data_IF_877366730159
#
_entry.id   IF_877366730159
#
_cell.length_a   1.000
_cell.length_b   1.000
_cell.length_c   1.000
_cell.angle_alpha   90.00
_cell.angle_beta   90.00
_cell.angle_gamma   90.00
#
_symmetry.space_group_name_H-M   'P 1'
#
loop_
_entity.id
_entity.type
_entity.pdbx_description
1 polymer ?
#
# COMPACT_ATOMS: atom_id res chain seq x y z
N UNK A 1 7.53 12.41 15.78
CA UNK A 1 8.94 13.06 15.56
C UNK A 1 7.82 14.37 15.44
N UNK A 2 8.78 15.45 16.13
CA UNK A 2 8.60 16.96 15.70
C UNK A 2 9.67 17.55 14.99
N UNK A 3 9.06 18.58 14.67
CA UNK A 3 9.91 18.94 13.61
C UNK A 3 10.31 18.44 12.38
N UNK A 4 11.45 18.83 11.46
CA UNK A 4 11.78 18.48 10.53
C UNK A 4 12.94 17.21 10.48
N UNK A 5 12.87 16.48 10.42
CA UNK A 5 14.05 15.65 10.08
C UNK A 5 14.62 14.90 9.15
N UNK A 6 16.25 15.63 8.84
CA UNK A 6 16.44 15.57 7.34
C UNK A 6 17.46 14.37 7.23
N UNK A 7 17.27 13.12 7.85
CA UNK A 7 17.89 11.61 7.83
C UNK A 7 16.69 10.53 8.03
N UNK A 8 16.45 10.08 7.08
CA UNK A 8 15.52 8.81 6.93
C UNK A 8 15.66 7.79 8.27
N UNK A 9 14.17 7.65 8.57
CA UNK A 9 14.26 6.54 9.90
C UNK A 9 14.20 5.31 9.20
N UNK A 10 14.74 4.64 9.40
CA UNK A 10 14.70 2.95 9.04
C UNK A 10 14.28 1.77 9.87
N UNK A 11 13.32 1.74 10.14
CA UNK A 11 12.59 0.30 10.67
C UNK A 11 13.19 -0.94 9.76
N UNK A 12 14.22 -1.86 10.42
CA UNK A 12 14.08 -2.84 9.99
C UNK A 12 13.82 -4.39 10.94
N UNK A 13 13.02 -5.34 10.20
CA UNK A 13 12.42 -6.14 10.85
C UNK A 13 13.18 -7.26 10.07
N UNK A 14 14.10 -8.17 11.05
CA UNK A 14 14.68 -9.06 10.48
C UNK A 14 14.57 -10.56 11.46
N UNK A 15 14.18 -11.57 10.54
CA UNK A 15 13.73 -12.79 11.44
C UNK A 15 14.97 -13.65 11.14
N UNK A 16 15.19 -14.44 11.86
CA UNK A 16 15.86 -15.70 11.94
C UNK A 16 15.22 -17.21 11.33
N UNK A 17 16.25 -18.49 10.84
CA UNK A 17 15.77 -19.57 10.65
C UNK A 17 14.90 -20.68 11.19
N UNK A 18 14.47 -19.93 12.46
CA UNK A 18 14.18 -21.08 13.36
C UNK A 18 12.58 -20.95 13.55
N UNK A 19 11.68 -20.53 11.68
CA UNK A 19 10.24 -20.88 12.22
C UNK A 19 9.36 -20.20 12.75
N UNK A 20 10.08 -18.99 14.06
CA UNK A 20 9.15 -18.87 14.62
C UNK A 20 8.15 -17.93 13.79
N UNK A 21 6.80 -17.33 14.52
CA UNK A 21 6.16 -15.87 14.18
C UNK A 21 6.68 -14.70 14.87
N UNK A 22 6.67 -13.64 14.00
CA UNK A 22 7.35 -12.10 14.93
C UNK A 22 5.69 -11.28 14.56
N UNK A 23 5.37 -10.73 15.37
CA UNK A 23 4.23 -9.65 15.89
C UNK A 23 4.71 -8.12 16.29
N UNK A 24 5.64 -7.94 15.55
CA UNK A 24 5.98 -6.40 16.20
C UNK A 24 4.76 -5.30 15.76
N UNK A 25 4.60 -4.39 16.94
CA UNK A 25 3.86 -3.39 16.88
C UNK A 25 4.32 -1.70 17.26
N UNK A 26 4.20 -1.20 16.15
CA UNK A 26 4.94 0.10 15.71
C UNK A 26 3.92 1.68 15.74
N UNK A 27 4.29 2.43 16.82
CA UNK A 27 3.51 3.33 16.47
C UNK A 27 4.45 4.83 16.19
N UNK A 28 4.02 5.41 15.08
CA UNK A 28 4.54 6.54 14.63
C UNK A 28 3.34 7.95 14.35
N UNK A 29 4.39 9.02 15.06
CA UNK A 29 3.50 9.87 14.77
C UNK A 29 3.74 11.29 14.70
N UNK A 30 3.87 11.90 13.86
CA UNK A 30 4.17 13.26 13.73
C UNK A 30 3.36 14.32 13.73
N UNK A 31 4.14 15.48 14.72
CA UNK A 31 3.72 16.36 15.32
C UNK A 31 2.98 17.57 13.78
N UNK A 32 2.32 18.48 14.09
CA UNK A 32 1.68 19.39 13.27
C UNK A 32 2.87 20.11 12.55
N UNK A 33 2.95 20.01 11.26
CA UNK A 33 4.29 20.92 10.57
C UNK A 33 5.45 20.07 10.51
N UNK A 34 5.47 19.09 10.91
CA UNK A 34 6.40 18.38 11.29
C UNK A 34 6.89 17.45 9.36
N UNK A 35 8.18 17.46 9.07
CA UNK A 35 8.62 16.31 8.30
C UNK A 35 9.29 15.20 8.25
N UNK A 36 9.06 13.94 7.20
CA UNK A 36 9.90 13.08 7.71
C UNK A 36 9.98 11.88 7.02
N UNK A 37 11.06 11.26 6.77
CA UNK A 37 11.53 10.54 5.35
C UNK A 37 11.52 8.87 6.43
N UNK A 38 10.23 8.06 6.21
CA UNK A 38 10.08 6.63 6.90
C UNK A 38 10.47 5.43 6.00
N UNK A 39 11.23 4.74 6.23
CA UNK A 39 11.20 3.42 5.91
C UNK A 39 11.30 1.72 6.57
N UNK A 40 10.47 1.40 6.00
CA UNK A 40 10.65 -0.48 6.70
C UNK A 40 10.83 -1.00 5.89
N UNK A 41 11.80 -2.00 6.07
CA UNK A 41 12.50 -2.95 5.47
C UNK A 41 12.32 -4.36 6.33
N UNK A 42 11.59 -5.19 5.74
CA UNK A 42 11.48 -6.57 6.27
C UNK A 42 12.00 -7.68 5.62
N UNK A 43 12.58 -8.66 5.85
CA UNK A 43 13.46 -9.49 5.63
C UNK A 43 13.44 -10.78 7.02
N UNK A 44 12.46 -11.97 6.56
CA UNK A 44 12.61 -12.74 7.81
C UNK A 44 12.89 -13.97 6.47
N UNK A 45 13.63 -15.04 7.32
CA UNK A 45 13.98 -16.52 6.69
C UNK A 45 12.88 -17.44 6.47
N UNK A 46 12.51 -18.05 7.75
CA UNK A 46 11.45 -18.99 7.72
C UNK A 46 10.19 -18.27 8.85
N UNK A 47 9.24 -18.92 8.74
CA UNK A 47 7.85 -18.51 9.24
C UNK A 47 6.55 -17.62 8.84
N UNK A 48 6.59 -17.20 10.17
CA UNK A 48 5.39 -15.92 9.93
C UNK A 48 5.74 -14.77 10.34
N UNK A 49 5.50 -13.57 9.20
CA UNK A 49 5.86 -11.93 10.17
C UNK A 49 4.43 -11.43 10.20
N UNK A 50 3.94 -10.83 10.96
CA UNK A 50 2.63 -10.34 10.82
C UNK A 50 2.60 -8.58 12.04
N UNK A 51 3.57 -7.72 11.45
CA UNK A 51 3.72 -6.75 11.90
C UNK A 51 2.21 -5.56 11.29
N UNK A 52 2.35 -4.81 12.69
CA UNK A 52 0.70 -3.58 12.87
C UNK A 52 1.90 -2.63 13.05
N UNK A 53 1.33 -1.39 11.87
CA UNK A 53 1.98 -0.74 12.09
C UNK A 53 0.84 1.01 12.39
N UNK A 54 1.02 1.64 13.08
CA UNK A 54 0.15 2.73 13.38
C UNK A 54 0.48 4.14 13.08
N UNK A 55 0.15 4.89 11.96
CA UNK A 55 0.90 6.57 11.62
C UNK A 55 -0.21 7.09 11.75
N UNK A 56 0.37 8.40 12.47
CA UNK A 56 -0.56 9.66 12.38
C UNK A 56 0.29 10.50 11.60
N UNK A 57 -0.03 11.95 10.72
CA UNK A 57 0.46 12.55 10.22
C UNK A 57 -0.35 13.61 10.82
N UNK A 58 0.16 14.67 11.76
CA UNK A 58 -0.64 15.76 12.30
C UNK A 58 -1.03 17.03 11.08
N UNK A 59 -1.33 18.35 11.14
CA UNK A 59 -1.95 18.96 10.38
C UNK A 59 -0.71 19.63 9.82
N UNK A 60 -0.82 19.82 8.29
CA UNK A 60 0.15 20.26 7.57
C UNK A 60 1.84 19.88 7.78
N UNK A 61 1.33 18.61 7.79
CA UNK A 61 2.84 17.55 8.29
C UNK A 61 2.82 16.82 6.53
N UNK A 62 4.26 16.35 6.57
CA UNK A 62 4.39 15.92 5.65
C UNK A 62 5.05 14.20 5.95
N UNK A 63 4.66 13.14 5.11
CA UNK A 63 5.46 12.13 5.30
C UNK A 63 5.60 11.29 4.17
N UNK A 64 6.68 11.47 3.96
CA UNK A 64 7.30 10.49 2.54
C UNK A 64 7.93 8.62 3.19
N UNK A 65 7.10 7.86 2.64
CA UNK A 65 7.08 6.61 3.45
C UNK A 65 7.47 5.55 2.04
N UNK A 66 8.19 4.61 3.02
CA UNK A 66 8.69 3.16 1.91
C UNK A 66 8.36 1.90 2.29
N UNK A 67 7.85 1.41 2.19
CA UNK A 67 7.95 -0.24 2.69
C UNK A 67 8.04 -1.34 1.44
N UNK A 68 9.57 -1.99 2.13
CA UNK A 68 10.02 -3.26 0.92
C UNK A 68 9.87 -4.33 1.84
N UNK A 69 9.11 -5.30 1.94
CA UNK A 69 8.27 -6.62 1.56
C UNK A 69 9.80 -7.82 1.13
N UNK A 70 10.57 -7.94 1.27
CA UNK A 70 11.44 -9.26 0.49
C UNK A 70 11.60 -10.48 1.98
N UNK A 71 10.51 -11.18 2.34
CA UNK A 71 10.81 -12.43 2.84
C UNK A 71 11.42 -13.59 2.48
N UNK A 72 11.71 -14.46 2.44
CA UNK A 72 11.99 -15.83 2.23
C UNK A 72 10.91 -16.41 1.59
N UNK A 73 10.99 -17.21 0.59
CA UNK A 73 10.42 -17.90 -0.66
C UNK A 73 8.66 -19.00 0.40
N UNK A 74 9.80 -19.35 1.96
CA UNK A 74 9.03 -20.34 2.82
C UNK A 74 8.20 -19.28 3.92
N UNK A 75 8.23 -18.10 4.06
CA UNK A 75 7.93 -17.16 5.20
C UNK A 75 6.28 -16.71 4.04
N UNK A 76 5.49 -16.54 5.59
CA UNK A 76 4.43 -15.65 5.61
C UNK A 76 4.50 -14.49 5.98
N UNK A 77 3.97 -13.18 4.86
CA UNK A 77 3.89 -11.79 5.48
C UNK A 77 2.86 -11.17 5.78
N UNK A 78 2.25 -10.89 7.05
CA UNK A 78 0.72 -10.53 6.89
C UNK A 78 0.76 -9.32 7.40
N UNK A 79 0.80 -7.75 6.86
CA UNK A 79 1.29 -6.71 7.33
C UNK A 79 -0.53 -6.00 7.54
N UNK A 80 -0.52 -4.95 8.50
CA UNK A 80 -1.55 -4.24 8.62
C UNK A 80 -0.92 -2.94 8.70
N UNK A 81 -1.29 -1.93 7.90
CA UNK A 81 -0.96 -0.71 8.33
C UNK A 81 -2.46 0.43 8.51
N UNK A 82 -2.48 1.00 9.47
CA UNK A 82 -3.07 2.26 9.63
C UNK A 82 -2.40 3.72 9.97
N UNK A 83 -2.89 4.28 8.52
CA UNK A 83 -2.57 5.69 8.87
C UNK A 83 -4.04 6.92 8.70
N UNK A 84 -3.47 7.64 9.60
CA UNK A 84 -4.37 8.59 9.28
C UNK A 84 -3.85 10.10 9.24
N UNK A 85 -4.41 11.30 8.78
CA UNK A 85 -3.88 12.44 8.19
C UNK A 85 -5.21 13.73 8.32
N UNK A 86 -4.44 14.62 8.86
CA UNK A 86 -4.88 15.64 9.57
C UNK A 86 -4.78 16.60 8.53
N UNK A 87 -5.59 17.93 8.97
CA UNK A 87 -5.78 18.85 7.90
C UNK A 87 -4.11 19.32 7.01
N UNK A 88 -4.85 19.38 5.34
CA UNK A 88 -3.94 19.94 4.78
C UNK A 88 -2.02 19.06 5.10
N UNK A 89 -2.17 17.99 5.18
CA UNK A 89 -1.37 16.45 5.90
C UNK A 89 -0.63 16.07 4.00
N UNK A 90 0.41 15.77 3.87
CA UNK A 90 0.80 15.39 2.72
C UNK A 90 1.64 14.05 2.91
N UNK A 91 0.98 12.39 2.36
CA UNK A 91 1.30 11.17 2.58
C UNK A 91 1.74 10.86 1.26
N UNK A 92 3.14 10.32 1.03
CA UNK A 92 3.65 10.50 0.15
C UNK A 92 3.95 8.35 -0.05
N UNK A 93 3.32 7.30 -0.11
CA UNK A 93 4.01 5.94 0.26
C UNK A 93 3.79 5.43 -0.97
N UNK A 94 4.74 4.30 -0.72
CA UNK A 94 5.73 3.49 -1.65
C UNK A 94 6.08 1.88 -1.23
N UNK A 95 4.89 1.41 -1.56
CA UNK A 95 5.37 -0.04 -1.05
C UNK A 95 5.46 -1.07 -1.93
N UNK A 96 6.68 -2.46 -1.69
CA UNK A 96 7.35 -3.24 -2.25
C UNK A 96 6.65 -4.59 -1.90
N UNK A 97 6.04 -5.68 -2.58
CA UNK A 97 6.03 -7.31 -2.49
C UNK A 97 6.56 -8.04 -3.04
N UNK A 98 8.00 -8.65 -2.41
CA UNK A 98 8.99 -9.41 -3.19
C UNK A 98 9.28 -10.62 -3.06
N UNK A 99 8.68 -10.83 -1.79
CA UNK A 99 9.05 -11.89 -1.05
C UNK A 99 8.35 -12.78 -0.29
N UNK A 100 8.30 -14.01 0.51
CA UNK A 100 7.38 -15.05 1.26
C UNK A 100 6.55 -15.85 0.06
N UNK A 101 6.16 -16.91 0.44
CA UNK A 101 5.43 -17.77 0.05
C UNK A 101 3.93 -16.95 -0.20
N UNK A 102 3.51 -16.47 1.16
CA UNK A 102 2.28 -15.88 0.86
C UNK A 102 2.60 -14.52 1.61
N UNK A 103 2.05 -13.41 0.78
CA UNK A 103 2.32 -11.60 1.69
C UNK A 103 1.00 -11.25 1.17
N UNK A 104 0.12 -10.56 2.07
CA UNK A 104 -0.29 -9.11 2.59
C UNK A 104 -0.07 -8.06 3.06
N UNK A 105 -0.44 -6.95 1.84
CA UNK A 105 0.20 -5.99 2.67
C UNK A 105 -1.49 -4.95 2.59
N UNK A 106 -2.19 -4.84 4.22
CA UNK A 106 -3.28 -4.45 4.29
C UNK A 106 -2.98 -2.98 4.77
N UNK A 107 -3.84 -1.80 4.00
CA UNK A 107 -3.13 -0.35 4.59
C UNK A 107 -4.96 0.19 4.41
N UNK A 108 -5.11 0.85 5.56
CA UNK A 108 -6.44 1.34 5.86
C UNK A 108 -5.87 3.18 6.19
N UNK A 109 -6.34 3.78 4.95
CA UNK A 109 -5.99 4.94 5.66
C UNK A 109 -6.95 6.16 5.65
N UNK A 110 -6.98 6.88 6.88
CA UNK A 110 -7.94 7.98 6.94
C UNK A 110 -7.50 9.63 6.97
N UNK A 111 -8.58 10.48 5.67
CA UNK A 111 -7.95 11.57 5.94
C UNK A 111 -8.90 12.31 6.77
N UNK A 112 -8.51 12.49 7.92
CA UNK A 112 -9.63 13.36 8.40
C UNK A 112 -9.38 14.52 9.30
N UNK A 113 -8.91 15.49 8.26
CA UNK A 113 -8.48 16.63 7.79
C UNK A 113 -8.63 16.98 6.46
N UNK A 114 -9.54 18.64 6.30
CA UNK A 114 -9.41 18.66 5.07
C UNK A 114 -8.13 19.33 4.34
N UNK A 115 -8.11 19.30 3.16
CA UNK A 115 -7.05 19.49 2.08
C UNK A 115 -5.58 18.48 2.36
N UNK A 116 -6.72 17.09 2.34
CA UNK A 116 -5.19 16.43 2.92
C UNK A 116 -4.72 15.47 1.38
N UNK A 117 -3.62 15.40 1.42
CA UNK A 117 -2.89 14.65 -0.14
C UNK A 117 -2.42 13.61 0.79
N UNK A 118 -2.57 12.31 -0.08
CA UNK A 118 -2.31 10.83 -0.26
C UNK A 118 -2.45 10.32 -1.08
N UNK A 119 -1.18 10.53 -1.82
CA UNK A 119 -0.52 9.15 -2.74
C UNK A 119 0.33 7.86 -2.24
N UNK A 120 -0.70 6.88 -2.89
CA UNK A 120 0.03 5.33 -2.26
C UNK A 120 0.31 4.58 -3.52
N UNK A 121 1.41 4.21 -3.85
CA UNK A 121 2.38 3.44 -4.58
C UNK A 121 2.27 2.29 -4.25
N UNK A 122 1.92 0.89 -5.14
CA UNK A 122 2.36 -0.36 -4.75
C UNK A 122 2.78 -1.31 -6.08
N UNK A 123 4.01 -1.99 -5.87
CA UNK A 123 4.25 -3.25 -6.69
C UNK A 123 4.41 -4.13 -5.79
N UNK A 124 3.92 -5.21 -6.90
CA UNK A 124 4.15 -6.74 -6.62
C UNK A 124 4.60 -7.60 -7.40
N UNK A 125 5.64 -8.65 -6.94
CA UNK A 125 6.56 -9.40 -8.18
C UNK A 125 5.93 -10.38 -7.49
N UNK A 126 5.75 -11.85 -8.02
CA UNK A 126 5.33 -13.60 -8.14
C UNK A 126 6.22 -13.83 -9.15
N UNK A 127 6.57 -15.13 -8.68
CA UNK A 127 6.75 -16.25 -9.56
C UNK A 127 6.85 -17.50 -8.47
N UNK A 128 6.81 -18.56 -9.27
CA UNK A 128 6.87 -19.68 -8.57
C UNK A 128 5.28 -20.20 -8.27
N UNK A 129 5.08 -20.43 -6.67
CA UNK A 129 3.85 -20.19 -6.41
C UNK A 129 3.42 -19.47 -5.26
N UNK A 130 3.98 -18.05 -5.43
CA UNK A 130 4.03 -16.71 -4.79
C UNK A 130 2.10 -16.61 -4.58
N UNK A 131 1.93 -15.98 -3.72
CA UNK A 131 0.74 -15.17 -3.25
C UNK A 131 0.95 -14.06 -2.79
N UNK A 132 0.19 -12.53 -3.98
CA UNK A 132 0.66 -11.81 -3.21
C UNK A 132 -0.63 -10.94 -2.96
N UNK A 133 -0.83 -10.13 -2.19
CA UNK A 133 -2.46 -9.75 -1.90
C UNK A 133 -2.18 -8.44 -1.62
N UNK A 134 -2.74 -7.24 -2.15
CA UNK A 134 -2.24 -5.59 -1.86
C UNK A 134 -3.85 -5.22 -1.79
N UNK A 135 -4.25 -4.98 -0.46
CA UNK A 135 -5.36 -4.40 0.43
C UNK A 135 -5.35 -3.34 0.55
N UNK A 136 -6.23 -2.49 0.24
CA UNK A 136 -6.13 -0.80 0.66
C UNK A 136 -7.75 -0.73 0.93
N UNK A 137 -8.03 0.74 1.64
CA UNK A 137 -9.09 0.82 2.22
C UNK A 137 -8.96 2.71 2.43
N UNK A 138 -9.37 3.07 1.66
CA UNK A 138 -9.27 4.73 1.60
C UNK A 138 -10.80 5.38 1.99
N UNK A 139 -10.45 6.28 3.33
CA UNK A 139 -11.59 6.92 3.76
C UNK A 139 -11.27 8.31 3.42
N UNK A 140 -12.21 9.12 2.79
CA UNK A 140 -12.26 10.39 3.10
C UNK A 140 -13.44 10.98 4.01
N UNK A 141 -13.43 11.01 4.89
CA UNK A 141 -14.23 11.92 6.16
C UNK A 141 -14.42 13.76 5.82
N UNK A 142 -13.38 13.88 5.40
CA UNK A 142 -13.45 15.43 4.97
C UNK A 142 -13.62 15.92 3.59
N UNK A 143 -13.97 16.71 3.34
CA UNK A 143 -13.60 18.00 2.19
C UNK A 143 -12.26 17.89 1.81
N UNK A 144 -12.72 18.30 -0.05
CA UNK A 144 -11.28 18.67 -0.27
C UNK A 144 -10.04 18.10 -0.60
N UNK A 145 -10.21 16.76 -0.28
CA UNK A 145 -8.97 15.94 -0.02
C UNK A 145 -8.66 15.34 -1.53
N UNK A 146 -7.14 14.68 -1.58
CA UNK A 146 -6.72 14.19 -2.63
C UNK A 146 -6.23 13.07 -2.43
N UNK A 147 -6.41 11.88 -3.48
CA UNK A 147 -6.02 10.59 -3.13
C UNK A 147 -5.73 10.14 -4.33
N UNK A 148 -4.83 9.42 -4.50
CA UNK A 148 -3.98 8.70 -5.61
C UNK A 148 -3.16 7.20 -5.50
N UNK A 149 -4.33 5.89 -5.66
CA UNK A 149 -3.83 4.81 -5.69
C UNK A 149 -3.30 4.06 -7.02
N UNK A 150 -1.96 3.67 -6.75
CA UNK A 150 -1.44 3.22 -8.27
C UNK A 150 -0.69 1.59 -7.71
N UNK A 151 -1.00 0.95 -8.40
CA UNK A 151 -0.72 -0.59 -7.67
C UNK A 151 -0.64 -1.25 -9.47
N UNK A 152 0.75 -2.16 -9.38
CA UNK A 152 1.37 -2.53 -10.58
C UNK A 152 1.90 -4.18 -10.05
N UNK A 153 1.20 -5.38 -10.91
CA UNK A 153 1.72 -6.90 -10.72
C UNK A 153 2.52 -7.19 -11.38
N UNK A 154 3.42 -7.66 -11.34
CA UNK A 154 4.06 -8.71 -12.53
C UNK A 154 4.01 -10.13 -11.84
N UNK A 155 3.71 -11.29 -12.80
CA UNK A 155 3.05 -12.76 -12.72
C UNK A 155 3.80 -13.32 -13.15
N UNK A 156 4.59 -14.20 -12.84
CA UNK A 156 5.18 -15.52 -13.52
C UNK A 156 5.06 -16.42 -13.08
N UNK A 157 5.28 -17.71 -13.81
CA UNK A 157 4.89 -19.17 -13.53
C UNK A 157 3.47 -19.73 -12.86
N UNK A 158 3.02 -20.03 -11.86
CA UNK A 158 2.21 -20.04 -11.02
C UNK A 158 1.42 -19.04 -10.16
N UNK A 159 1.99 -18.22 -9.76
CA UNK A 159 2.19 -16.99 -9.25
C UNK A 159 0.13 -16.34 -9.02
N UNK A 160 0.09 -16.05 -7.97
CA UNK A 160 -1.07 -15.30 -7.86
C UNK A 160 -0.77 -14.10 -7.16
N UNK A 161 -1.72 -12.84 -7.86
CA UNK A 161 -1.58 -11.41 -7.62
C UNK A 161 -2.70 -11.38 -6.96
N UNK A 162 -3.45 -10.31 -5.83
CA UNK A 162 -4.67 -10.06 -5.98
C UNK A 162 -4.56 -8.27 -5.12
N UNK A 163 -5.39 -7.27 -5.73
CA UNK A 163 -5.40 -6.33 -5.47
C UNK A 163 -6.98 -6.22 -4.83
N UNK A 164 -7.25 -5.45 -4.05
CA UNK A 164 -8.51 -5.58 -3.49
C UNK A 164 -8.42 -4.00 -2.96
N UNK A 165 -9.11 -2.88 -3.21
CA UNK A 165 -8.77 -1.09 -2.88
C UNK A 165 -10.43 -0.92 -2.86
N UNK A 166 -10.74 -0.22 -1.85
CA UNK A 166 -12.02 0.14 -1.36
C UNK A 166 -11.76 2.05 -1.08
N UNK A 167 -12.46 2.77 -1.75
CA UNK A 167 -12.32 4.43 -1.30
C UNK A 167 -13.64 4.19 -0.82
N UNK A 168 -13.98 5.16 0.20
CA UNK A 168 -15.07 5.52 0.67
C UNK A 168 -15.27 6.77 0.58
N UNK A 169 -15.86 7.78 0.35
CA UNK A 169 -16.16 9.19 0.49
C UNK A 169 -17.69 9.51 1.79
N UNK A 170 -17.06 10.19 2.65
CA UNK A 170 -18.28 10.41 3.58
C UNK A 170 -19.30 12.00 3.07
N UNK A 171 -21.14 11.97 3.17
CA UNK A 171 -21.59 12.96 2.88
C UNK A 171 -20.70 14.45 2.88
N UNK A 172 -20.16 14.53 3.78
CA UNK A 172 -19.53 15.81 4.08
C UNK A 172 -18.34 15.97 3.17
N UNK A 173 -17.68 14.86 2.81
CA UNK A 173 -16.05 15.22 1.89
C UNK A 173 -16.05 15.58 0.81
N UNK A 174 -16.85 16.89 1.10
CA UNK A 174 -17.24 17.50 -0.64
C UNK A 174 -16.17 17.72 -1.33
N UNK A 175 -15.95 17.59 -2.79
CA UNK A 175 -14.57 18.49 -3.50
C UNK A 175 -13.65 17.30 -3.11
N UNK A 176 -13.46 15.37 -3.10
CA UNK A 176 -12.74 15.05 -2.93
C UNK A 176 -12.50 14.57 -4.22
N UNK A 177 -11.36 14.43 -4.60
CA UNK A 177 -10.75 13.58 -5.85
C UNK A 177 -10.01 13.03 -5.34
N UNK A 178 -10.39 11.28 -5.74
CA UNK A 178 -9.87 10.15 -5.58
C UNK A 178 -9.77 8.88 -6.59
N UNK A 179 -8.58 8.50 -6.63
CA UNK A 179 -8.31 8.01 -7.89
C UNK A 179 -7.65 6.90 -7.80
N UNK A 180 -8.16 5.58 -8.48
CA UNK A 180 -7.29 3.95 -8.02
C UNK A 180 -7.69 3.56 -9.57
N UNK A 181 -5.81 2.93 -9.61
CA UNK A 181 -5.45 2.37 -10.48
C UNK A 181 -4.65 1.10 -10.42
N UNK A 182 -5.39 0.37 -10.86
CA UNK A 182 -4.49 -1.36 -10.85
C UNK A 182 -4.12 -1.89 -12.20
N UNK A 183 -2.99 -1.96 -12.11
CA UNK A 183 -2.83 -2.80 -13.54
C UNK A 183 -1.84 -4.35 -13.18
N UNK A 184 -1.53 -5.44 -13.84
CA UNK A 184 -1.15 -6.38 -13.66
C UNK A 184 -0.60 -7.07 -15.20
N UNK A 185 0.65 -7.39 -14.89
CA UNK A 185 1.31 -8.42 -16.28
C UNK A 185 1.75 -9.66 -15.86
N UNK A 186 0.74 -10.30 -16.93
CA UNK A 186 1.13 -12.11 -16.99
C UNK A 186 2.43 -12.58 -17.74
N UNK A 187 3.10 -13.00 -17.26
CA UNK A 187 4.56 -13.35 -18.03
C UNK A 187 4.26 -14.97 -18.89
N UNK A 188 3.38 -15.54 -17.52
CA UNK A 188 3.21 -17.10 -17.77
C UNK A 188 1.69 -17.14 -17.72
N UNK A 189 1.27 -18.22 -18.86
CA UNK A 189 -0.44 -18.42 -18.70
C UNK A 189 -0.87 -19.26 -17.61
N UNK A 190 -0.52 -19.53 -16.57
CA UNK A 190 -0.74 -19.84 -15.32
C UNK A 190 -0.76 -19.54 -13.92
N UNK A 191 -0.25 -17.76 -14.03
CA UNK A 191 -0.68 -17.04 -13.28
C UNK A 191 -1.32 -16.33 -13.13
N UNK A 192 -1.97 -15.73 -12.49
CA UNK A 192 -3.36 -15.12 -12.09
C UNK A 192 -2.78 -13.95 -11.54
N UNK A 193 -4.30 -13.29 -12.00
CA UNK A 193 -4.58 -11.71 -11.49
C UNK A 193 -6.04 -11.36 -11.05
N UNK A 194 -6.14 -11.53 -10.04
CA UNK A 194 -7.55 -10.44 -9.46
C UNK A 194 -6.78 -9.35 -8.84
N UNK A 195 -8.56 -8.32 -9.30
CA UNK A 195 -8.64 -6.76 -9.21
C UNK A 195 -9.92 -6.56 -8.71
N UNK A 196 -10.39 -6.14 -7.60
CA UNK A 196 -11.56 -5.85 -6.99
C UNK A 196 -11.52 -4.54 -6.48
N UNK A 197 -11.62 -3.29 -7.29
CA UNK A 197 -11.94 -1.86 -6.90
C UNK A 197 -13.25 -1.55 -6.71
N UNK A 198 -13.37 -0.94 -5.31
CA UNK A 198 -14.65 -0.38 -4.87
C UNK A 198 -14.57 0.92 -4.52
N UNK A 199 -15.99 1.45 -5.27
CA UNK A 199 -15.86 2.86 -4.45
C UNK A 199 -17.34 2.90 -4.02
N UNK A 200 -17.77 3.31 -2.40
CA UNK A 200 -18.39 4.28 -1.91
C UNK A 200 -19.03 5.29 -1.82
N UNK A 201 -19.52 6.30 -2.39
CA UNK A 201 -19.76 7.90 -2.43
C UNK A 201 -20.91 8.00 -1.96
N UNK A 202 -21.16 9.04 -0.98
CA UNK A 202 -22.04 9.47 -0.43
C UNK A 202 -21.85 11.37 -0.51
N UNK A 203 -20.96 11.19 -1.17
CA UNK A 203 -21.37 12.89 -1.36
C UNK A 203 -21.36 13.36 -2.88
N UNK A 204 -21.87 14.42 -3.32
CA UNK A 204 -22.05 14.58 -4.85
C UNK A 204 -21.55 15.40 -5.42
N UNK A 205 -20.36 16.31 -4.74
CA UNK A 205 -19.40 16.95 -6.04
C UNK A 205 -18.17 16.66 -5.27
N UNK A 206 -17.79 15.48 -6.13
CA UNK A 206 -16.79 14.48 -5.82
C UNK A 206 -15.92 14.07 -7.48
N UNK A 207 -14.63 13.70 -7.58
CA UNK A 207 -13.97 13.57 -8.98
C UNK A 207 -13.59 12.56 -8.55
N UNK A 208 -14.02 11.20 -8.50
CA UNK A 208 -13.96 9.84 -8.11
C UNK A 208 -13.93 8.86 -9.25
N UNK A 209 -12.75 7.79 -9.93
CA UNK A 209 -12.71 7.14 -10.94
C UNK A 209 -11.56 6.07 -10.16
N UNK A 210 -11.94 4.93 -10.64
CA UNK A 210 -11.34 3.81 -10.68
C UNK A 210 -11.09 3.02 -12.06
N UNK A 211 -9.59 2.28 -12.09
CA UNK A 211 -9.60 1.57 -13.65
C UNK A 211 -8.44 0.05 -13.13
N UNK A 212 -8.73 -0.94 -13.68
CA UNK A 212 -8.11 -2.62 -13.41
C UNK A 212 -7.92 -2.99 -14.81
N UNK A 213 -6.89 -2.86 -14.74
CA UNK A 213 -6.57 -4.06 -16.12
C UNK A 213 -5.70 -5.37 -16.08
N UNK A 214 -5.79 -6.31 -16.51
CA UNK A 214 -4.62 -7.51 -16.55
C UNK A 214 -4.52 -7.31 -18.13
N UNK A 215 -3.13 -7.77 -18.19
CA UNK A 215 -2.42 -7.98 -19.58
C UNK A 215 -1.28 -8.70 -19.58
N UNK A 216 -1.52 -9.45 -20.71
CA UNK A 216 -0.49 -10.86 -21.14
C UNK A 216 0.69 -10.47 -22.27
N UNK A 217 1.68 -10.66 -22.20
CA UNK A 217 2.65 -10.56 -23.79
C UNK A 217 2.14 -11.26 -24.45
N UNK A 218 1.92 -10.60 -25.19
CA UNK A 218 1.51 -11.37 -26.57
C UNK A 218 3.09 -12.37 -27.77
N UNK A 219 3.14 -13.35 -28.11
CA UNK A 219 4.48 -13.78 -28.08
C UNK A 219 4.68 -12.98 -29.59
N UNK A 220 3.70 -12.97 -30.59
CA UNK A 220 3.77 -12.75 -31.58
C UNK A 220 4.39 -10.99 -31.59
N UNK A 221 3.87 -10.28 -30.82
CA UNK A 221 4.20 -8.75 -30.71
C UNK A 221 5.35 -9.09 -30.43
N UNK A 222 5.96 -9.96 -29.38
CA UNK A 222 7.62 -9.76 -28.44
C UNK A 222 8.59 -10.10 -30.08
N UNK A 223 8.01 -10.35 -31.10
CA UNK A 223 8.65 -10.96 -31.94
C UNK A 223 9.25 -10.47 -33.47
N UNK A 224 8.29 -8.88 -33.38
CA UNK A 224 8.52 -7.75 -34.52
C UNK A 224 9.29 -6.61 -33.42
#
# INVERSE_FOLDING_TARGET
IAGKVDVPIILAFTGDDNGVSSHPVVSVKLADGASAVLAEWHQSAVGLSAPLMAIEVGDKARLDYAKVQRDSAQSAHLAATGLTLGEGSVFEGFQISVGGQLARLETHITLSGENADCTLSAIYLGRANQHHDITTNMSHAKGHCLSNQIIRGVLDDSARGVFQGKVHVAPDAQKTDGQQMSRALLLSRKAEADAKPELEIYADDVLCAHGATVGELDETQLFY
#
